data_IF_027367912932
#
_entry.id   IF_027367912932
#
_cell.length_a   1.000
_cell.length_b   1.000
_cell.length_c   1.000
_cell.angle_alpha   90.00
_cell.angle_beta   90.00
_cell.angle_gamma   90.00
#
_symmetry.space_group_name_H-M   'P 1'
#
loop_
_entity.id
_entity.type
_entity.pdbx_description
1 polymer ?
#
# COMPACT_ATOMS: atom_id res chain seq x y z
N UNK A 1 6.93 16.69 -3.65
CA UNK A 1 6.23 15.63 -4.69
C UNK A 1 6.12 16.11 -6.38
N UNK A 2 6.45 14.96 -6.64
CA UNK A 2 6.37 14.42 -7.88
C UNK A 2 5.35 13.54 -8.17
N UNK A 3 4.96 13.75 -9.27
CA UNK A 3 3.32 13.08 -9.87
C UNK A 3 3.25 11.94 -9.78
N UNK A 4 4.38 11.16 -9.91
CA UNK A 4 4.52 9.51 -9.59
C UNK A 4 3.87 9.58 -8.48
N UNK A 5 4.76 9.91 -7.74
CA UNK A 5 4.54 9.22 -5.88
C UNK A 5 3.20 9.34 -5.26
N UNK A 6 2.82 10.50 -6.06
CA UNK A 6 1.29 11.04 -5.82
C UNK A 6 0.33 10.11 -6.27
N UNK A 7 0.59 9.85 -7.70
CA UNK A 7 -0.70 8.63 -8.50
C UNK A 7 -0.40 7.34 -7.35
N UNK A 8 1.41 7.07 -6.99
CA UNK A 8 1.08 5.45 -6.30
C UNK A 8 0.85 5.41 -5.05
N UNK A 9 0.92 7.19 -4.34
CA UNK A 9 0.19 6.81 -3.06
C UNK A 9 -1.09 6.90 -2.84
N UNK A 10 -2.00 7.54 -3.98
CA UNK A 10 -3.64 7.66 -4.15
C UNK A 10 -3.76 6.18 -4.43
N UNK A 11 -3.10 5.35 -5.45
CA UNK A 11 -3.47 4.15 -5.61
C UNK A 11 -3.62 3.33 -4.42
N UNK A 12 -2.33 2.70 -3.38
CA UNK A 12 -2.13 2.37 -2.72
C UNK A 12 -3.29 2.34 -1.61
N UNK A 13 -3.62 3.79 -1.02
CA UNK A 13 -4.57 4.43 -0.33
C UNK A 13 -6.10 3.55 -0.60
N UNK A 14 -6.62 4.09 -2.25
CA UNK A 14 -7.79 3.46 -2.69
C UNK A 14 -7.80 1.91 -2.85
N UNK A 15 -6.57 1.50 -2.95
CA UNK A 15 -6.93 -0.23 -2.71
C UNK A 15 -7.02 -0.90 -1.55
N UNK A 16 -5.87 0.25 -0.60
CA UNK A 16 -5.83 -0.30 1.28
C UNK A 16 -7.74 -0.20 2.14
N UNK A 17 -8.32 1.31 1.43
CA UNK A 17 -9.64 1.39 1.53
C UNK A 17 -10.50 0.08 0.67
N UNK A 18 -10.61 -0.27 -0.19
CA UNK A 18 -11.34 -1.32 -0.50
C UNK A 18 -11.10 -2.66 -0.13
N UNK A 19 -10.33 -3.14 0.23
CA UNK A 19 -9.76 -4.57 1.06
C UNK A 19 -10.42 -4.51 1.97
N UNK A 20 -11.07 -3.25 2.96
CA UNK A 20 -12.02 -3.92 4.13
C UNK A 20 -13.67 -4.14 4.18
N UNK A 21 -14.36 -3.49 3.05
CA UNK A 21 -15.39 -4.05 2.40
C UNK A 21 -15.58 -5.02 1.42
N UNK A 22 -14.49 -5.63 0.58
CA UNK A 22 -13.81 -6.26 -0.30
C UNK A 22 -12.55 -6.78 0.02
N UNK A 23 -12.81 -8.00 1.11
CA UNK A 23 -11.65 -8.73 1.52
C UNK A 23 -11.04 -9.78 0.42
N UNK A 24 -12.05 -10.20 -0.50
CA UNK A 24 -11.60 -11.25 -2.00
C UNK A 24 -10.56 -10.09 -2.48
N UNK A 25 -10.42 -9.03 -2.74
CA UNK A 25 -9.51 -8.20 -3.15
C UNK A 25 -8.11 -8.57 -2.97
N UNK A 26 -7.86 -9.48 -1.72
CA UNK A 26 -6.42 -9.51 -1.18
C UNK A 26 -6.29 -11.10 -2.02
N UNK A 27 -5.17 -11.02 -2.42
CA UNK A 27 -4.90 -12.30 -3.23
C UNK A 27 -4.60 -13.13 -2.59
N UNK A 28 -3.91 -13.37 -1.37
CA UNK A 28 -3.66 -14.49 -0.41
C UNK A 28 -5.25 -15.15 0.07
N UNK A 29 -6.36 -13.82 0.29
CA UNK A 29 -7.29 -14.69 0.67
C UNK A 29 -8.07 -15.17 0.13
N UNK A 30 -8.34 -14.42 -1.56
CA UNK A 30 -9.21 -14.79 -2.55
C UNK A 30 -8.47 -16.90 -3.10
N UNK A 31 -7.58 -16.95 -2.77
CA UNK A 31 -6.88 -18.11 -3.68
C UNK A 31 -7.55 -19.77 -2.41
N UNK A 32 -7.58 -18.90 -0.96
CA UNK A 32 -8.03 -20.30 -0.19
C UNK A 32 -8.80 -20.57 -0.71
N UNK A 33 -9.51 -21.70 -0.86
CA UNK A 33 -10.74 -22.84 -0.64
C UNK A 33 -11.19 -22.27 0.61
N UNK A 34 -12.89 -22.44 0.48
CA UNK A 34 -13.81 -21.90 1.48
C UNK A 34 -13.77 -22.45 2.59
N UNK A 35 -13.55 -23.70 3.10
CA UNK A 35 -12.65 -24.33 4.31
C UNK A 35 -12.01 -23.37 4.95
N UNK A 36 -10.81 -22.76 4.03
CA UNK A 36 -9.56 -22.14 4.59
C UNK A 36 -9.94 -20.65 4.91
N UNK A 37 -11.01 -20.39 4.29
CA UNK A 37 -11.42 -18.73 4.54
C UNK A 37 -12.07 -18.77 5.80
N UNK A 38 -13.03 -19.52 6.32
CA UNK A 38 -13.98 -19.67 7.58
C UNK A 38 -13.35 -19.83 8.50
N UNK A 39 -11.71 -19.83 8.59
CA UNK A 39 -10.55 -20.32 9.40
C UNK A 39 -9.93 -18.65 9.98
N UNK A 40 -9.96 -17.95 8.75
CA UNK A 40 -9.35 -16.50 8.70
C UNK A 40 -9.86 -15.48 9.88
N UNK A 41 -9.82 -14.77 10.88
CA UNK A 41 -10.26 -13.64 10.90
C UNK A 41 -10.16 -12.52 9.87
N UNK A 42 -11.39 -12.85 9.11
CA UNK A 42 -11.17 -11.57 7.79
C UNK A 42 -11.11 -10.30 8.28
N UNK A 43 -12.11 -9.72 9.78
CA UNK A 43 -12.25 -8.30 9.65
C UNK A 43 -11.31 -7.97 10.07
N UNK A 44 -10.40 -9.20 11.37
CA UNK A 44 -8.73 -8.13 11.65
C UNK A 44 -7.75 -8.49 10.65
N UNK A 45 -7.97 -9.13 9.82
CA UNK A 45 -6.89 -8.88 8.53
C UNK A 45 -7.35 -8.54 8.12
N UNK A 46 -8.18 -8.28 6.84
CA UNK A 46 -8.49 -6.99 6.00
C UNK A 46 -8.35 -5.86 6.60
N UNK A 47 -8.14 -5.53 7.92
CA UNK A 47 -8.36 -4.04 8.36
C UNK A 47 -6.78 -4.05 9.16
N UNK A 48 -6.05 -5.01 9.18
CA UNK A 48 -4.59 -5.03 9.11
C UNK A 48 -4.33 -4.26 7.36
N UNK A 49 -4.45 -5.45 6.52
CA UNK A 49 -3.96 -5.17 5.01
C UNK A 49 -4.58 -3.49 5.18
N UNK A 50 -5.89 -2.87 5.42
CA UNK A 50 -5.94 -1.72 4.76
C UNK A 50 -5.52 -0.79 5.84
N UNK A 51 -4.75 -0.48 6.67
CA UNK A 51 -4.11 -0.07 7.44
C UNK A 51 -2.69 0.01 7.15
N UNK A 52 -2.21 -0.79 6.85
CA UNK A 52 -1.05 -1.30 6.10
C UNK A 52 -0.62 -0.88 4.56
N UNK A 53 -1.68 -0.97 3.56
CA UNK A 53 -1.94 -0.27 2.42
C UNK A 53 -1.83 1.46 2.65
N UNK A 54 -2.75 1.96 3.18
CA UNK A 54 -3.39 2.99 3.62
C UNK A 54 -1.80 4.14 3.60
N UNK A 55 -1.13 3.33 5.09
CA UNK A 55 0.34 3.60 5.39
C UNK A 55 0.84 3.65 4.85
N UNK A 56 1.05 2.70 3.70
CA UNK A 56 2.17 2.78 2.86
C UNK A 56 2.13 4.19 1.68
N UNK A 57 0.73 4.25 1.99
CA UNK A 57 0.37 5.13 0.28
C UNK A 57 0.33 6.94 1.15
N UNK A 58 0.52 6.68 2.42
CA UNK A 58 0.62 8.12 3.09
C UNK A 58 2.11 8.61 3.05
N UNK A 59 3.13 7.54 3.24
CA UNK A 59 4.31 7.35 3.20
C UNK A 59 4.86 8.00 2.11
N UNK A 60 4.76 7.30 0.74
CA UNK A 60 4.94 7.46 -0.16
C UNK A 60 4.74 9.09 -0.74
N UNK A 61 3.47 9.58 -0.50
CA UNK A 61 3.55 10.80 -0.65
C UNK A 61 4.14 11.60 0.27
N UNK A 62 4.55 11.66 1.70
CA UNK A 62 5.33 12.54 2.32
C UNK A 62 6.93 12.24 2.36
N UNK A 63 7.24 10.85 1.42
CA UNK A 63 8.92 10.92 1.13
C UNK A 63 8.79 12.10 -0.49
N UNK A 64 7.74 11.50 -1.33
CA UNK A 64 7.39 12.53 -2.44
C UNK A 64 7.96 13.94 -2.21
N UNK A 65 7.21 14.60 -0.93
CA UNK A 65 6.92 15.81 -0.38
C UNK A 65 8.24 16.36 -0.09
N UNK A 66 9.23 15.39 0.94
CA UNK A 66 10.45 15.81 1.64
C UNK A 66 11.22 15.64 0.49
N UNK A 67 11.38 14.79 -0.55
CA UNK A 67 12.76 14.94 -1.33
C UNK A 67 12.43 15.69 -2.36
N UNK A 68 11.17 16.59 -2.15
CA UNK A 68 11.30 17.51 -3.08
C UNK A 68 11.56 19.00 -2.61
N UNK A 69 11.70 18.97 -1.29
CA UNK A 69 12.12 20.00 -0.53
C UNK A 69 13.39 19.69 -0.44
N UNK A 70 13.81 19.23 -0.67
CA UNK A 70 15.40 18.75 -0.54
C UNK A 70 15.76 18.35 -2.24
N UNK A 71 14.94 18.91 -3.01
CA UNK A 71 15.52 19.14 -4.44
C UNK A 71 16.30 17.80 -5.38
N UNK A 72 15.84 16.77 -4.46
CA UNK A 72 16.47 15.55 -5.25
C UNK A 72 15.56 15.52 -6.25
N UNK A 73 16.87 14.50 -7.04
CA UNK A 73 15.88 14.34 -8.81
C UNK A 73 14.85 13.08 -8.63
N UNK A 74 14.38 13.05 -9.29
CA UNK A 74 12.40 12.51 -9.67
C UNK A 74 12.87 11.48 -9.58
N UNK A 75 14.06 10.91 -10.57
CA UNK A 75 14.62 9.07 -10.20
C UNK A 75 15.08 8.46 -9.12
N UNK A 76 15.60 9.29 -8.57
CA UNK A 76 16.00 8.79 -7.05
C UNK A 76 14.94 8.66 -5.80
N UNK A 77 13.98 9.77 -6.13
CA UNK A 77 13.08 9.18 -5.15
C UNK A 77 12.49 8.81 -5.63
N UNK A 78 11.46 8.20 -6.75
CA UNK A 78 10.84 7.00 -7.26
C UNK A 78 11.75 5.94 -7.14
N UNK A 79 13.07 5.79 -6.94
CA UNK A 79 14.27 4.47 -6.57
C UNK A 79 14.11 4.50 -4.60
N UNK A 80 14.32 5.46 -4.40
CA UNK A 80 14.07 4.83 -2.67
C UNK A 80 12.22 4.77 -1.97
N UNK A 81 11.53 5.72 -2.91
CA UNK A 81 10.15 5.09 -2.79
C UNK A 81 9.94 3.79 -3.05
N UNK A 82 10.28 3.10 -3.97
CA UNK A 82 10.03 1.80 -4.58
C UNK A 82 10.91 0.71 -3.81
N UNK A 83 11.97 0.98 -3.41
CA UNK A 83 13.01 -0.12 -2.21
C UNK A 83 11.99 0.07 -1.50
N UNK A 84 11.66 1.03 -0.41
CA UNK A 84 10.92 1.54 0.79
C UNK A 84 9.70 0.53 0.55
N UNK A 85 8.66 0.32 -0.46
CA UNK A 85 7.78 -0.40 -0.85
C UNK A 85 7.84 -1.54 -0.62
N UNK A 86 9.30 -2.40 -1.56
CA UNK A 86 9.58 -3.35 -1.36
C UNK A 86 9.88 -4.14 -0.38
N UNK A 87 10.57 -3.29 0.48
CA UNK A 87 10.75 -3.64 2.25
C UNK A 87 9.81 -3.91 3.18
N UNK A 88 8.86 -3.24 2.97
CA UNK A 88 7.30 -3.42 3.95
C UNK A 88 6.66 -4.51 3.26
N UNK A 89 6.33 -5.23 2.14
CA UNK A 89 5.68 -6.51 1.80
C UNK A 89 6.81 -7.85 1.47
N UNK A 90 8.08 -7.64 1.47
CA UNK A 90 8.80 -8.86 1.30
C UNK A 90 8.40 -9.28 2.54
#
# INVERSE_FOLDING_TARGET
MYFSELITGLILIIAGLLVKPFPNLIAGYNMLKKRDKEKIDIKRYSTFMRNTLVGLGIMVILIGIFMKWFEVKEQYSVLISTTLIMLTVL
#
